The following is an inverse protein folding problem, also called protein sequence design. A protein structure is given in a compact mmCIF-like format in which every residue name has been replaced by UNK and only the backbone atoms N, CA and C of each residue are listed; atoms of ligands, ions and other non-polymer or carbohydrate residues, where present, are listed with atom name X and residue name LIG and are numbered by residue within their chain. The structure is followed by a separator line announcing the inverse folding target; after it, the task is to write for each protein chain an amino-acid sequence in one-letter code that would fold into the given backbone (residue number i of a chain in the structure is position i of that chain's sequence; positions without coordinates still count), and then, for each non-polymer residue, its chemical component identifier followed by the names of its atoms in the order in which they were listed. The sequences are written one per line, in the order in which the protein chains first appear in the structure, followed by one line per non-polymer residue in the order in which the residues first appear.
data_IF_178642871265
#
_entry.id   IF_178642871265
#
_cell.length_a   1.000
_cell.length_b   1.000
_cell.length_c   1.000
_cell.angle_alpha   90.00
_cell.angle_beta   90.00
_cell.angle_gamma   90.00
#
_symmetry.space_group_name_H-M   'P 1'
#
loop_
_entity.id
_entity.type
_entity.pdbx_description
1 polymer ?
#
# COMPACT_ATOMS: atom_id res chain seq x y z
N UNK A 1 -2.87 36.05 15.17
CA UNK A 1 -2.46 34.93 16.86
C UNK A 1 -3.13 33.74 17.12
N UNK A 2 -4.34 33.11 16.68
CA UNK A 2 -4.74 32.71 16.53
C UNK A 2 -4.28 31.06 15.12
N UNK A 3 -4.28 31.96 14.12
CA UNK A 3 -3.92 31.18 12.87
C UNK A 3 -1.63 30.64 13.08
N UNK A 4 -1.30 31.57 13.95
CA UNK A 4 0.23 31.27 13.95
C UNK A 4 0.32 30.30 14.64
N UNK A 5 -1.55 29.57 15.75
CA UNK A 5 -0.91 28.18 16.14
C UNK A 5 -1.69 26.95 15.24
N UNK A 6 -2.95 27.65 14.73
CA UNK A 6 -3.94 26.22 14.18
C UNK A 6 -2.72 26.08 12.96
N UNK A 7 -2.02 26.73 12.15
CA UNK A 7 -1.56 25.76 11.20
C UNK A 7 -0.40 25.18 11.40
N UNK A 8 0.66 25.47 12.36
CA UNK A 8 1.38 24.30 12.72
C UNK A 8 0.73 23.15 13.44
N UNK A 9 -0.02 23.76 14.20
CA UNK A 9 -0.85 22.63 14.97
C UNK A 9 -1.39 21.26 14.36
N UNK A 10 -2.28 21.87 12.72
CA UNK A 10 -2.65 21.12 11.99
C UNK A 10 -1.56 20.02 11.74
N UNK A 11 -0.12 20.55 10.88
CA UNK A 11 0.59 19.95 10.34
C UNK A 11 1.72 19.03 11.62
N UNK A 12 1.42 19.24 12.22
CA UNK A 12 2.06 18.17 13.53
C UNK A 12 0.93 17.30 13.34
N UNK A 13 -0.45 17.83 13.58
CA UNK A 13 -1.27 16.30 13.57
C UNK A 13 -1.10 15.51 12.42
N UNK A 14 -1.06 16.47 11.16
CA UNK A 14 -1.35 15.23 10.14
C UNK A 14 -0.11 14.80 10.42
N UNK A 15 1.49 14.74 10.65
CA UNK A 15 2.54 14.35 10.62
C UNK A 15 2.22 13.38 11.45
N UNK A 16 1.60 13.34 12.85
CA UNK A 16 1.72 11.88 13.67
C UNK A 16 0.95 11.24 13.60
N UNK A 17 -0.27 11.30 12.72
CA UNK A 17 -1.33 10.75 12.09
C UNK A 17 -0.75 9.69 11.08
N UNK A 18 0.13 10.12 10.11
CA UNK A 18 1.20 9.82 9.07
C UNK A 18 2.21 9.01 9.69
N UNK A 19 2.72 8.91 10.82
CA UNK A 19 3.33 8.23 11.64
C UNK A 19 2.72 6.78 12.48
N UNK A 20 1.81 7.20 12.99
CA UNK A 20 0.80 5.95 13.55
C UNK A 20 0.24 5.04 13.14
N UNK A 21 -0.15 5.88 11.28
CA UNK A 21 -0.88 4.81 10.58
C UNK A 21 0.03 4.01 10.02
N UNK A 22 1.01 4.23 10.00
CA UNK A 22 2.53 3.62 9.34
C UNK A 22 3.28 2.51 10.31
N UNK A 23 3.33 2.96 11.66
CA UNK A 23 3.17 1.86 12.96
C UNK A 23 1.86 0.87 12.81
N UNK A 24 0.84 0.94 12.48
CA UNK A 24 -0.29 -0.10 12.82
C UNK A 24 -0.15 -0.63 11.55
N UNK A 25 0.37 -0.57 10.14
CA UNK A 25 0.32 -0.90 9.13
C UNK A 25 1.08 -2.17 9.55
N UNK A 26 2.41 -1.62 9.60
CA UNK A 26 3.54 -2.71 10.02
C UNK A 26 3.20 -3.66 10.84
N UNK A 27 2.76 -3.33 12.08
CA UNK A 27 2.02 -4.07 13.01
C UNK A 27 1.19 -5.54 12.65
N UNK A 28 0.27 -4.90 11.44
CA UNK A 28 -0.83 -5.67 11.00
C UNK A 28 -0.36 -7.04 10.22
N UNK A 29 1.14 -6.18 8.86
CA UNK A 29 1.59 -6.58 8.01
C UNK A 29 1.78 -8.59 8.39
N UNK A 30 2.48 -8.82 9.44
CA UNK A 30 3.10 -10.36 9.64
C UNK A 30 1.45 -10.94 9.82
N UNK A 31 0.91 -10.52 10.49
CA UNK A 31 -0.45 -11.17 10.71
C UNK A 31 -1.02 -11.52 9.39
N UNK A 32 -1.12 -10.80 8.81
CA UNK A 32 -2.07 -10.74 7.31
C UNK A 32 -1.18 -11.47 6.33
N UNK A 33 0.14 -11.72 6.41
CA UNK A 33 1.11 -12.57 5.83
C UNK A 33 1.04 -14.14 5.86
N UNK A 34 0.83 -14.60 7.36
CA UNK A 34 0.16 -15.69 8.09
C UNK A 34 -1.00 -15.90 7.13
N UNK A 35 -1.93 -15.15 7.16
CA UNK A 35 -3.38 -15.36 6.71
C UNK A 35 -3.49 -15.86 5.51
N UNK A 36 -2.31 -15.57 4.59
CA UNK A 36 -2.35 -15.48 3.40
C UNK A 36 -2.71 -14.80 1.79
N UNK A 37 -1.98 -13.28 2.90
CA UNK A 37 -2.56 -11.92 2.29
C UNK A 37 -1.32 -11.74 0.90
N UNK A 38 -1.64 -10.97 -0.60
CA UNK A 38 -1.27 -11.53 -1.57
C UNK A 38 -0.44 -9.59 -1.54
N UNK A 39 0.72 -9.96 -1.78
CA UNK A 39 1.39 -8.95 -1.94
C UNK A 39 1.39 -8.64 -3.38
N UNK A 40 1.49 -7.27 -3.76
CA UNK A 40 1.26 -6.63 -5.00
C UNK A 40 2.22 -5.36 -4.94
N UNK A 41 2.77 -5.88 -5.87
CA UNK A 41 3.90 -4.47 -6.39
C UNK A 41 3.14 -3.76 -7.40
N UNK A 42 2.73 -2.84 -7.18
CA UNK A 42 2.48 -1.98 -9.11
C UNK A 42 3.14 -0.76 -9.33
N UNK A 43 4.79 -1.34 -9.10
CA UNK A 43 5.66 0.02 -9.79
C UNK A 43 6.12 -0.86 -11.39
N UNK A 44 6.86 -0.50 -12.17
CA UNK A 44 7.08 -0.76 -13.52
C UNK A 44 7.91 -2.23 -13.66
N UNK A 45 8.05 -3.15 -13.98
CA UNK A 45 8.70 -4.17 -14.06
C UNK A 45 9.96 -3.77 -14.41
N UNK A 46 10.53 -2.95 -14.61
CA UNK A 46 12.01 -2.61 -14.54
C UNK A 46 12.63 -2.18 -13.25
N UNK A 47 11.99 -1.96 -12.21
CA UNK A 47 12.29 -1.26 -10.91
C UNK A 47 11.61 -2.55 -10.02
N UNK A 48 11.05 -3.47 -10.40
CA UNK A 48 10.55 -4.62 -9.74
C UNK A 48 11.62 -5.70 -9.76
N UNK A 49 12.05 -5.68 -10.56
CA UNK A 49 13.59 -6.66 -11.35
C UNK A 49 15.14 -5.95 -10.53
N UNK A 50 14.94 -4.86 -10.29
CA UNK A 50 16.01 -4.49 -9.65
C UNK A 50 15.68 -4.78 -8.37
N UNK A 51 14.91 -4.88 -7.63
CA UNK A 51 14.41 -5.33 -6.29
C UNK A 51 13.21 -5.45 -6.20
N UNK A 52 12.88 -6.27 -5.07
CA UNK A 52 11.48 -6.55 -4.72
C UNK A 52 11.23 -6.91 -3.25
N UNK A 53 9.77 -6.88 -3.01
CA UNK A 53 10.01 -8.17 -1.83
C UNK A 53 9.63 -9.09 -2.03
N UNK A 54 10.28 -10.07 -1.17
CA UNK A 54 9.81 -11.47 -1.26
C UNK A 54 8.59 -11.59 -1.32
N UNK A 55 8.14 -12.48 -2.15
CA UNK A 55 6.92 -13.19 -2.24
C UNK A 55 5.76 -12.40 -2.64
N UNK A 56 6.45 -11.34 -3.11
CA UNK A 56 5.59 -10.31 -4.30
C UNK A 56 5.44 -10.51 -5.12
N UNK A 57 4.05 -10.03 -6.31
CA UNK A 57 3.63 -10.27 -7.37
C UNK A 57 3.82 -8.72 -7.90
N UNK A 58 4.39 -8.51 -9.38
CA UNK A 58 4.23 -7.32 -10.33
C UNK A 58 2.99 -7.28 -11.06
N UNK A 59 2.34 -6.50 -10.27
CA UNK A 59 1.23 -6.02 -11.72
C UNK A 59 1.20 -4.67 -11.08
N UNK A 60 2.17 -4.25 -12.48
CA UNK A 60 1.96 -2.98 -12.61
C UNK A 60 0.59 -1.84 -12.72
N UNK A 61 0.76 -0.58 -12.15
CA UNK A 61 -0.43 -0.22 -11.89
C UNK A 61 -1.15 0.21 -13.58
N UNK A 62 -0.63 0.58 -14.09
CA UNK A 62 -1.45 0.84 -15.33
C UNK A 62 -2.35 -0.25 -15.65
N UNK A 63 -1.75 -1.75 -15.60
CA UNK A 63 -2.41 -2.90 -15.61
C UNK A 63 -3.08 -3.60 -15.06
N UNK A 64 -3.70 -2.92 -13.70
CA UNK A 64 -4.24 -3.45 -12.48
C UNK A 64 -5.31 -3.96 -12.72
N UNK A 65 -6.42 -3.66 -13.38
CA UNK A 65 -7.72 -3.85 -13.59
C UNK A 65 -7.68 -5.64 -14.46
N UNK A 66 -6.73 -5.88 -15.23
CA UNK A 66 -6.39 -7.15 -15.82
C UNK A 66 -5.81 -7.89 -14.73
N UNK A 67 -4.78 -7.75 -14.47
CA UNK A 67 -3.73 -8.53 -13.45
C UNK A 67 -4.77 -8.64 -11.90
N UNK A 68 -5.32 -8.09 -11.65
CA UNK A 68 -6.04 -8.32 -10.42
C UNK A 68 -7.30 -9.31 -10.46
N UNK A 69 -7.67 -9.99 -11.75
CA UNK A 69 -8.31 -11.39 -12.03
C UNK A 69 -7.56 -12.21 -11.67
N UNK A 70 -6.26 -12.09 -11.50
CA UNK A 70 -5.45 -13.27 -10.64
C UNK A 70 -5.54 -13.36 -9.58
N UNK A 71 -6.12 -12.21 -8.49
CA UNK A 71 -6.25 -12.34 -7.19
C UNK A 71 -7.35 -12.63 -7.06
N UNK A 72 -7.35 -13.21 -5.55
CA UNK A 72 -8.52 -13.53 -4.86
C UNK A 72 -9.55 -12.59 -3.93
N UNK A 73 -10.36 -12.06 -4.57
CA UNK A 73 -11.02 -10.86 -3.39
C UNK A 73 -11.85 -11.00 -2.16
N UNK A 74 -11.05 -12.56 -1.75
CA UNK A 74 -11.96 -12.80 -0.15
C UNK A 74 -10.85 -13.20 0.62
N UNK A 75 -9.38 -12.60 0.08
CA UNK A 75 -8.19 -12.94 0.94
C UNK A 75 -7.69 -11.16 0.55
N UNK A 76 -6.76 -11.03 1.63
CA UNK A 76 -6.21 -9.35 1.96
C UNK A 76 -5.24 -9.08 0.84
N UNK A 77 -5.33 -8.19 0.32
CA UNK A 77 -4.17 -7.60 -1.18
C UNK A 77 -3.46 -6.34 -0.24
N UNK A 78 -2.29 -6.61 -0.22
CA UNK A 78 -1.36 -5.38 0.06
C UNK A 78 -0.53 -5.42 -0.86
N UNK A 79 -0.69 -4.14 -1.77
CA UNK A 79 0.01 -2.99 -2.18
C UNK A 79 1.35 -2.09 -1.99
N UNK A 80 1.94 -2.33 -2.66
CA UNK A 80 2.92 -1.10 -2.79
C UNK A 80 3.66 -0.91 -3.76
N UNK A 81 4.16 0.19 -3.38
CA UNK A 81 4.96 0.76 -4.42
C UNK A 81 6.59 1.69 -4.01
N UNK A 82 6.98 2.31 -4.85
CA UNK A 82 8.66 3.15 -4.54
C UNK A 82 8.09 4.11 -3.14
N UNK A 83 7.21 4.37 -3.34
CA UNK A 83 6.70 5.82 -1.72
C UNK A 83 5.47 5.76 -1.28
N UNK A 84 4.36 4.69 -2.07
CA UNK A 84 3.31 4.65 -2.06
C UNK A 84 2.21 5.40 -2.97
N UNK A 85 2.47 6.27 -3.50
CA UNK A 85 1.50 7.05 -4.34
C UNK A 85 0.95 6.39 -5.43
N UNK A 86 1.48 5.35 -6.46
CA UNK A 86 1.12 4.47 -7.53
C UNK A 86 0.00 3.02 -6.43
N UNK A 87 0.34 3.06 -5.26
CA UNK A 87 -0.14 1.74 -4.47
C UNK A 87 -1.26 2.25 -3.63
N UNK A 88 -1.62 3.85 -3.57
CA UNK A 88 -2.73 4.38 -3.19
C UNK A 88 -3.75 4.21 -4.45
N UNK A 89 -3.17 4.35 -5.49
CA UNK A 89 -4.58 4.61 -6.52
C UNK A 89 -4.32 3.32 -6.85
N UNK A 90 -3.95 2.02 -6.88
CA UNK A 90 -3.77 0.98 -6.84
C UNK A 90 -5.21 0.69 -5.82
N UNK A 91 -4.71 0.80 -4.80
CA UNK A 91 -6.12 0.37 -3.60
C UNK A 91 -7.68 0.96 -4.16
N UNK A 92 -7.35 1.95 -4.68
CA UNK A 92 -9.00 2.38 -5.05
C UNK A 92 -9.43 1.97 -5.81
N UNK A 93 -8.45 1.32 -7.23
CA UNK A 93 -8.69 1.09 -8.10
C UNK A 93 -9.53 -0.48 -7.93
N UNK A 94 -8.71 -0.96 -7.03
CA UNK A 94 -9.32 -2.48 -6.76
C UNK A 94 -10.30 -2.58 -6.19
N UNK A 95 -10.75 -1.41 -4.96
CA UNK A 95 -11.66 -1.32 -4.15
C UNK A 95 -13.27 -0.89 -5.40
N UNK A 96 -12.98 -0.49 -6.28
CA UNK A 96 -13.82 0.00 -7.44
C UNK A 96 -14.43 -1.53 -7.85
N UNK A 97 -13.49 -2.58 -8.47
CA UNK A 97 -13.40 -4.06 -8.81
C UNK A 97 -14.12 -4.79 -7.63
N UNK A 98 -14.09 -4.32 -6.81
CA UNK A 98 -15.08 -5.14 -5.61
C UNK A 98 -14.11 -5.85 -4.21
N UNK A 99 -12.85 -5.64 -4.62
CA UNK A 99 -11.91 -5.48 -3.73
C UNK A 99 -12.02 -5.15 -2.09
N UNK A 100 -12.30 -5.39 -0.72
CA UNK A 100 -13.03 -4.60 -0.08
C UNK A 100 -11.39 -4.73 1.37
N UNK A 101 -10.74 -5.78 0.98
CA UNK A 101 -9.32 -6.22 1.77
C UNK A 101 -8.25 -5.47 1.00
N UNK A 102 -8.03 -4.09 1.08
CA UNK A 102 -6.91 -3.51 0.50
C UNK A 102 -6.08 -3.02 1.60
N UNK A 103 -4.59 -3.16 1.68
CA UNK A 103 -4.15 -2.60 2.58
C UNK A 103 -3.13 -1.49 1.53
N UNK A 104 -2.52 -0.53 1.97
CA UNK A 104 -1.18 0.26 0.92
C UNK A 104 -0.35 -0.06 1.92
N UNK A 105 0.80 -0.54 1.94
CA UNK A 105 2.17 -0.80 2.17
C UNK A 105 2.90 0.61 2.14
N UNK A 106 3.00 1.36 1.52
CA UNK A 106 3.71 2.30 1.21
C UNK A 106 4.68 2.13 -0.10
N UNK A 107 5.56 2.06 0.78
CA UNK A 107 6.83 1.64 0.08
C UNK A 107 7.39 0.23 0.09
N UNK A 108 7.83 -0.75 -0.84
CA UNK A 108 8.03 -1.96 -1.00
C UNK A 108 9.28 -2.45 0.24
N UNK A 109 10.43 -1.52 0.24
CA UNK A 109 11.23 -1.61 0.76
C UNK A 109 10.74 -1.85 2.53
N UNK A 110 9.68 -1.77 3.15
CA UNK A 110 9.18 -1.96 4.38
C UNK A 110 8.35 -3.37 4.16
N UNK A 111 8.40 -4.35 3.13
CA UNK A 111 8.25 -5.36 3.20
C UNK A 111 9.40 -6.24 3.02
N UNK A 112 11.03 -5.81 2.62
CA UNK A 112 11.76 -6.41 2.27
C UNK A 112 12.58 -7.06 3.69
#
# INVERSE_FOLDING_TARGET
MLIDYLLPGLVIAYLAWRILSSIRMRRRLPALLKEGAQLVDVRSPEEFSAGNAQGSVNIPLQGIEQGARELDPAKWVIVCCASGTRSMIARRKLRVMGFSRVLNAGSWRTLA
#
